data_IF_961417043528
#
_entry.id   IF_961417043528
#
_cell.length_a   1.000
_cell.length_b   1.000
_cell.length_c   1.000
_cell.angle_alpha   90.00
_cell.angle_beta   90.00
_cell.angle_gamma   90.00
#
_symmetry.space_group_name_H-M   'P 1'
#
loop_
_entity.id
_entity.type
_entity.pdbx_description
1 polymer ?
#
# COMPACT_ATOMS: atom_id res chain seq x y z
N UNK A 1 12.85 -8.41 -13.75
CA UNK A 1 11.90 -9.57 -13.06
C UNK A 1 11.64 -9.01 -11.86
N UNK A 2 10.27 -8.20 -12.30
CA UNK A 2 9.88 -6.83 -11.05
C UNK A 2 9.57 -7.73 -10.05
N UNK A 3 9.59 -7.88 -8.96
CA UNK A 3 9.06 -8.53 -7.94
C UNK A 3 7.92 -7.56 -6.95
N UNK A 4 6.91 -7.27 -7.65
CA UNK A 4 5.88 -6.87 -6.74
C UNK A 4 5.78 -7.07 -5.46
N UNK A 5 5.87 -6.30 -4.55
CA UNK A 5 5.94 -6.57 -2.95
C UNK A 5 4.94 -7.41 -3.06
N UNK A 6 5.26 -8.98 -2.59
CA UNK A 6 4.48 -10.33 -2.19
C UNK A 6 4.15 -9.61 -0.49
N UNK A 7 3.09 -8.77 -0.43
CA UNK A 7 2.50 -8.31 1.00
C UNK A 7 1.31 -9.48 1.29
N UNK A 8 1.27 -9.77 2.46
CA UNK A 8 0.61 -10.84 2.80
C UNK A 8 -0.43 -9.99 3.76
N UNK A 9 -1.62 -10.78 4.27
CA UNK A 9 -2.65 -10.46 5.29
C UNK A 9 -1.51 -11.14 6.58
N UNK A 10 -1.74 -9.97 7.51
CA UNK A 10 -0.74 -9.92 8.93
C UNK A 10 0.30 -9.19 8.79
N UNK A 11 1.11 -8.86 7.67
CA UNK A 11 1.91 -8.89 7.54
C UNK A 11 2.59 -7.29 8.16
N UNK A 12 3.34 -7.11 8.84
CA UNK A 12 3.84 -5.61 9.31
C UNK A 12 4.16 -4.83 7.77
N UNK A 13 4.67 -3.38 7.86
CA UNK A 13 4.93 -2.94 6.58
C UNK A 13 5.73 -1.40 6.90
N UNK A 14 6.25 -0.99 6.74
CA UNK A 14 7.10 0.54 7.19
C UNK A 14 6.61 1.87 5.97
N UNK A 15 6.13 2.49 6.21
CA UNK A 15 5.99 3.54 5.10
C UNK A 15 6.33 4.89 5.02
N UNK A 16 6.68 5.76 4.49
CA UNK A 16 6.91 7.50 4.11
C UNK A 16 6.91 7.84 3.08
N UNK A 17 6.34 9.51 3.63
CA UNK A 17 5.33 10.15 2.44
C UNK A 17 7.30 10.21 1.19
N UNK A 18 6.90 10.75 0.68
CA UNK A 18 7.96 10.78 -0.90
C UNK A 18 7.54 12.54 -0.50
N UNK A 19 9.17 13.12 -0.65
CA UNK A 19 9.14 14.44 -0.37
C UNK A 19 8.97 15.32 0.88
N UNK A 20 8.43 14.30 2.17
CA UNK A 20 8.74 14.89 3.54
C UNK A 20 8.51 13.27 4.19
N UNK A 21 10.05 13.04 4.51
CA UNK A 21 10.09 12.12 5.96
C UNK A 21 9.59 12.09 7.23
N UNK A 22 9.15 13.38 7.47
CA UNK A 22 8.57 13.41 8.47
C UNK A 22 6.97 12.82 8.80
N UNK A 23 6.50 12.46 8.01
CA UNK A 23 5.53 11.73 7.64
C UNK A 23 5.73 10.28 7.10
N UNK A 24 5.64 9.77 7.98
CA UNK A 24 5.71 8.24 7.98
C UNK A 24 5.20 7.28 8.90
N UNK A 25 5.64 5.98 8.87
CA UNK A 25 3.84 5.04 9.81
C UNK A 25 4.84 3.40 9.85
N UNK A 26 4.06 2.66 9.99
CA UNK A 26 4.15 1.10 10.22
C UNK A 26 2.41 1.04 9.96
N UNK A 27 2.27 -0.47 9.82
CA UNK A 27 0.70 -0.57 9.47
C UNK A 27 1.42 -2.23 9.55
N UNK A 28 -0.14 -3.10 9.73
CA UNK A 28 -0.41 -4.33 9.70
C UNK A 28 -1.65 -4.61 8.12
N UNK A 29 -0.83 -5.24 7.48
CA UNK A 29 -2.71 -5.68 5.81
C UNK A 29 -3.23 -6.71 6.73
N UNK A 30 -4.56 -5.92 6.92
CA UNK A 30 -5.49 -6.50 6.84
C UNK A 30 -6.33 -7.39 5.99
N UNK A 31 -6.42 -6.20 4.80
CA UNK A 31 -6.97 -7.06 3.70
C UNK A 31 -6.43 -6.88 2.33
N UNK A 32 -6.48 -7.45 1.44
CA UNK A 32 -5.85 -7.37 0.63
C UNK A 32 -6.71 -7.56 -1.01
N UNK A 33 -6.86 -6.40 -1.94
CA UNK A 33 -7.82 -6.40 -2.94
C UNK A 33 -7.48 -6.14 -4.38
N UNK A 34 -6.99 -6.79 -5.42
CA UNK A 34 -6.76 -7.04 -6.41
C UNK A 34 -8.01 -6.48 -7.46
N UNK A 35 -7.49 -5.61 -8.09
CA UNK A 35 -8.91 -5.53 -9.62
C UNK A 35 -9.39 -6.37 -9.76
N UNK A 36 -8.68 -7.34 -9.79
CA UNK A 36 -9.17 -9.04 -10.38
C UNK A 36 -10.26 -9.34 -9.52
N UNK A 37 -10.72 -9.22 -8.77
CA UNK A 37 -11.80 -9.65 -7.59
C UNK A 37 -12.86 -8.76 -7.79
N UNK A 38 -12.67 -7.51 -8.53
CA UNK A 38 -14.19 -6.50 -8.27
C UNK A 38 -14.78 -6.43 -9.93
N UNK A 39 -14.18 -7.56 -10.61
CA UNK A 39 -14.83 -7.58 -12.11
C UNK A 39 -15.11 -6.38 -13.29
N UNK A 40 -13.47 -5.72 -13.01
CA UNK A 40 -13.17 -4.54 -13.41
C UNK A 40 -12.49 -5.29 -15.14
N UNK A 41 -13.10 -4.42 -16.01
CA UNK A 41 -12.74 -4.57 -17.40
C UNK A 41 -11.23 -4.98 -17.29
N UNK A 42 -10.54 -5.37 -18.26
CA UNK A 42 -9.30 -5.73 -18.70
C UNK A 42 -8.26 -4.02 -18.80
N UNK A 43 -9.47 -3.16 -19.55
CA UNK A 43 -8.95 -1.97 -19.56
C UNK A 43 -8.71 -0.98 -18.25
N UNK A 44 -9.26 -1.32 -17.35
CA UNK A 44 -8.48 -1.07 -15.62
C UNK A 44 -7.95 -1.79 -14.84
N UNK A 45 -6.83 -2.71 -15.44
CA UNK A 45 -5.60 -3.31 -15.01
C UNK A 45 -4.41 -2.52 -14.90
N UNK A 46 -4.79 -1.67 -15.64
CA UNK A 46 -3.43 -0.41 -16.52
C UNK A 46 -3.18 0.75 -15.49
N UNK A 47 -4.65 1.02 -13.90
CA UNK A 47 -4.64 1.76 -12.94
C UNK A 47 -4.08 1.39 -11.70
N UNK A 48 -4.48 0.36 -11.44
CA UNK A 48 -3.92 -0.53 -10.03
C UNK A 48 -3.77 -1.71 -9.91
N UNK A 49 -2.49 -1.81 -9.71
CA UNK A 49 -2.11 -2.93 -9.35
C UNK A 49 -2.45 -4.14 -8.01
N UNK A 50 -2.35 -3.42 -7.27
CA UNK A 50 -3.24 -3.83 -6.16
C UNK A 50 -3.73 -2.57 -5.08
N UNK A 51 -4.57 -3.45 -4.42
CA UNK A 51 -5.01 -1.96 -2.93
C UNK A 51 -4.88 -2.79 -1.79
N UNK A 52 -4.31 -2.63 -0.69
CA UNK A 52 -4.34 -3.22 0.67
C UNK A 52 -5.39 -2.39 1.63
N UNK A 53 -5.94 -2.47 2.50
CA UNK A 53 -6.48 -1.96 3.96
C UNK A 53 -5.41 -2.42 5.14
N UNK A 54 -4.61 -1.23 5.24
CA UNK A 54 -3.72 -1.80 6.54
C UNK A 54 -4.33 -1.26 8.10
N UNK A 55 -3.95 -1.45 8.93
CA UNK A 55 -4.21 -0.61 10.41
C UNK A 55 -3.16 -0.33 10.94
N UNK A 56 -2.75 1.09 10.97
CA UNK A 56 -1.89 1.40 11.76
C UNK A 56 -1.54 0.88 13.31
N UNK A 57 -0.31 0.80 12.95
CA UNK A 57 0.38 0.54 14.83
C UNK A 57 1.61 1.47 14.83
N UNK A 58 2.11 2.57 14.53
CA UNK A 58 2.60 3.55 14.89
C UNK A 58 2.95 4.39 13.95
N UNK A 59 3.65 5.73 14.23
CA UNK A 59 4.07 6.86 13.45
C UNK A 59 3.02 7.62 13.17
N UNK A 60 2.82 8.67 12.35
CA UNK A 60 1.60 10.13 11.74
C UNK A 60 0.29 8.94 12.13
N UNK A 61 0.02 8.13 11.73
CA UNK A 61 -1.40 7.63 11.46
C UNK A 61 -1.81 6.89 12.80
N UNK A 62 -1.22 6.32 13.40
CA UNK A 62 -1.23 5.88 15.22
C UNK A 62 -1.98 4.56 14.34
N UNK A 63 -3.13 4.19 14.98
CA UNK A 63 -4.28 2.93 15.10
C UNK A 63 -5.03 2.90 13.97
N UNK A 64 -5.01 4.09 13.40
CA UNK A 64 -6.19 4.69 11.80
C UNK A 64 -5.90 3.46 10.95
N UNK A 65 -7.09 3.34 10.20
CA UNK A 65 -7.55 2.23 9.08
C UNK A 65 -6.83 2.93 8.02
N UNK A 66 -6.47 2.68 6.88
CA UNK A 66 -6.14 2.93 6.03
C UNK A 66 -5.83 2.15 4.55
N UNK A 67 -6.31 2.70 3.34
CA UNK A 67 -5.43 2.30 2.27
C UNK A 67 -4.38 2.52 1.43
N UNK A 68 -4.10 1.95 1.26
CA UNK A 68 -2.45 2.10 0.24
C UNK A 68 -2.76 1.01 -1.14
N UNK A 69 -2.47 2.57 -2.05
CA UNK A 69 -2.55 1.88 -3.50
C UNK A 69 -1.33 1.25 -4.14
N UNK A 70 -0.75 0.23 -4.58
CA UNK A 70 0.03 -0.33 -5.18
C UNK A 70 -0.17 0.08 -6.67
N UNK A 71 -0.16 0.90 -7.48
CA UNK A 71 -0.25 1.24 -8.61
C UNK A 71 0.37 0.42 -9.76
N UNK A 72 0.74 -0.21 -11.37
CA UNK A 72 1.62 -0.43 -12.12
C UNK A 72 2.39 0.46 -12.61
N UNK A 73 2.53 1.78 -12.11
CA UNK A 73 4.05 2.03 -12.42
C UNK A 73 4.83 1.93 -11.42
N UNK A 74 4.75 0.74 -10.79
CA UNK A 74 5.41 0.60 -9.35
C UNK A 74 5.39 1.45 -8.38
N UNK A 75 4.89 2.49 -8.17
CA UNK A 75 4.83 3.33 -7.41
C UNK A 75 3.61 2.94 -6.03
N UNK A 76 3.67 3.62 -5.18
CA UNK A 76 2.98 3.14 -3.92
C UNK A 76 2.05 4.45 -3.49
N UNK A 77 0.95 5.06 -2.82
CA UNK A 77 -0.01 5.32 -2.57
C UNK A 77 -0.81 5.16 -1.17
N UNK A 78 -0.51 6.83 -0.31
CA UNK A 78 -1.80 6.63 0.52
C UNK A 78 -2.55 7.73 0.46
N UNK A 79 -4.55 8.20 0.54
CA UNK A 79 -4.73 8.89 -0.02
C UNK A 79 -4.31 10.01 -0.96
N UNK A 80 -3.99 9.13 -2.29
CA UNK A 80 -3.43 9.98 -3.47
C UNK A 80 -1.40 10.63 -3.40
N UNK A 81 -1.60 10.46 -2.13
CA UNK A 81 0.00 11.11 -1.80
C UNK A 81 0.83 9.94 -1.71
N UNK A 82 2.13 9.99 -3.18
CA UNK A 82 3.03 9.16 -3.21
C UNK A 82 4.10 8.56 -1.57
N UNK A 83 3.92 7.87 -1.34
CA UNK A 83 4.94 6.84 -0.45
C UNK A 83 5.95 5.68 -0.89
N UNK A 84 6.71 5.79 -0.24
CA UNK A 84 7.81 4.56 -0.16
C UNK A 84 7.58 3.55 0.59
N UNK A 85 7.11 2.05 0.50
CA UNK A 85 7.00 1.01 1.23
C UNK A 85 8.15 -0.04 1.44
N UNK A 86 7.79 -0.10 2.70
CA UNK A 86 9.54 -0.94 3.29
C UNK A 86 9.21 -2.31 3.95
N UNK A 87 9.43 -3.51 3.77
CA UNK A 87 8.98 -4.50 4.68
C UNK A 87 9.91 -4.35 6.08
N UNK A 88 9.67 -4.43 6.94
CA UNK A 88 10.79 -4.67 7.75
C UNK A 88 11.35 -5.96 8.01
N UNK A 89 12.91 -5.64 7.83
CA UNK A 89 13.48 -6.87 7.73
C UNK A 89 13.19 -7.97 9.36
#
# INVERSE_FOLDING_TARGET
MDSKPQLSVGQRFAWVLVGDSSVHGQGIVEKIRTDRDEGLSPETADYASLWIEARGISGTRGTETYTVMFSSDSKSYIDGKEITVSNPS
#
